data_IF_836539216182
#
_entry.id   IF_836539216182
#
_cell.length_a   1.000
_cell.length_b   1.000
_cell.length_c   1.000
_cell.angle_alpha   90.00
_cell.angle_beta   90.00
_cell.angle_gamma   90.00
#
_symmetry.space_group_name_H-M   'P 1'
#
loop_
_entity.id
_entity.type
_entity.pdbx_description
1 polymer ?
#
# COMPACT_ATOMS: atom_id res chain seq x y z
N UNK A 1 -24.52 -18.66 -29.59
CA UNK A 1 -22.71 -17.81 -29.14
C UNK A 1 -22.73 -17.02 -28.02
N UNK A 2 -23.44 -15.94 -28.12
CA UNK A 2 -24.30 -15.01 -27.23
C UNK A 2 -24.09 -15.06 -25.97
N UNK A 3 -25.07 -16.13 -25.88
CA UNK A 3 -25.15 -16.09 -24.05
C UNK A 3 -24.40 -16.71 -23.63
N UNK A 4 -23.00 -17.41 -23.93
CA UNK A 4 -21.68 -18.04 -23.30
C UNK A 4 -20.99 -16.45 -22.91
N UNK A 5 -20.78 -15.69 -23.94
CA UNK A 5 -20.19 -14.35 -23.84
C UNK A 5 -20.52 -13.52 -22.55
N UNK A 6 -22.03 -13.24 -22.61
CA UNK A 6 -22.75 -12.78 -21.59
C UNK A 6 -22.16 -12.74 -20.28
N UNK A 7 -22.67 -14.56 -19.98
CA UNK A 7 -21.95 -15.40 -18.72
C UNK A 7 -20.82 -15.29 -18.49
N UNK A 8 -19.52 -15.27 -19.29
CA UNK A 8 -18.02 -15.30 -19.42
C UNK A 8 -17.67 -13.29 -18.55
N UNK A 9 -18.50 -12.28 -19.49
CA UNK A 9 -18.56 -11.18 -18.91
C UNK A 9 -19.20 -10.66 -17.48
N UNK A 10 -20.35 -11.62 -17.30
CA UNK A 10 -20.77 -11.14 -15.47
C UNK A 10 -19.68 -11.75 -14.59
N UNK A 11 -19.52 -13.16 -14.65
CA UNK A 11 -18.02 -13.91 -14.59
C UNK A 11 -16.89 -12.92 -13.92
N UNK A 12 -16.51 -12.36 -14.66
CA UNK A 12 -15.09 -11.19 -14.92
C UNK A 12 -14.83 -10.12 -14.21
N UNK A 13 -16.73 -9.94 -14.51
CA UNK A 13 -16.84 -8.45 -13.31
C UNK A 13 -17.18 -8.69 -12.05
N UNK A 14 -17.44 -9.99 -11.52
CA UNK A 14 -17.28 -10.60 -10.25
C UNK A 14 -16.59 -10.86 -10.17
N UNK A 15 -15.40 -11.13 -10.65
CA UNK A 15 -14.45 -11.75 -10.08
C UNK A 15 -13.23 -10.29 -10.05
N UNK A 16 -13.49 -8.71 -10.59
CA UNK A 16 -12.53 -8.37 -10.91
C UNK A 16 -13.26 -7.74 -9.17
N UNK A 17 -14.43 -7.33 -9.39
CA UNK A 17 -14.93 -6.72 -8.60
C UNK A 17 -14.37 -7.94 -6.68
N UNK A 18 -14.52 -9.34 -6.48
CA UNK A 18 -13.62 -9.45 -5.27
C UNK A 18 -12.65 -9.18 -4.99
N UNK A 19 -11.69 -9.11 -6.48
CA UNK A 19 -10.21 -9.07 -5.94
C UNK A 19 -9.84 -7.32 -5.38
N UNK A 20 -10.65 -6.62 -6.29
CA UNK A 20 -10.85 -5.19 -5.61
C UNK A 20 -10.81 -4.72 -4.24
N UNK A 21 -11.99 -5.58 -3.71
CA UNK A 21 -12.18 -5.63 -2.09
C UNK A 21 -11.40 -6.88 -1.12
N UNK A 22 -10.95 -7.56 -1.81
CA UNK A 22 -9.85 -7.97 -0.86
C UNK A 22 -8.58 -7.10 -1.27
N UNK A 23 -8.11 -6.18 -2.01
CA UNK A 23 -7.01 -5.40 -2.26
C UNK A 23 -7.35 -4.33 -1.31
N UNK A 24 -8.31 -3.95 -1.00
CA UNK A 24 -8.95 -2.52 -0.19
C UNK A 24 -8.35 -3.30 1.16
N UNK A 25 -9.62 -4.36 1.29
CA UNK A 25 -9.17 -4.97 2.89
C UNK A 25 -7.22 -5.20 3.20
N UNK A 26 -6.40 -5.90 2.96
CA UNK A 26 -5.33 -6.07 2.59
C UNK A 26 -4.38 -4.85 2.70
N UNK A 27 -4.74 -3.73 2.26
CA UNK A 27 -4.05 -2.88 1.99
C UNK A 27 -4.82 -1.76 3.38
N UNK A 28 -5.85 -1.68 3.55
CA UNK A 28 -5.99 -1.07 5.10
C UNK A 28 -5.67 -1.80 6.40
N UNK A 29 -5.29 -3.10 6.42
CA UNK A 29 -4.65 -4.16 7.40
C UNK A 29 -3.11 -3.42 6.85
N UNK A 30 -2.60 -3.60 6.40
CA UNK A 30 -0.94 -3.34 6.22
C UNK A 30 -0.59 -1.78 6.64
N UNK A 31 -1.77 -0.63 6.24
CA UNK A 31 -1.73 0.85 6.65
C UNK A 31 -1.71 1.08 8.19
N UNK A 32 -2.94 0.03 8.49
CA UNK A 32 -2.91 -0.08 10.09
C UNK A 32 -1.80 -0.21 11.05
N UNK A 33 -1.22 -1.79 10.67
CA UNK A 33 -0.13 -2.71 11.36
C UNK A 33 1.13 -1.43 11.45
N UNK A 34 1.05 -0.30 10.34
CA UNK A 34 2.29 0.54 10.35
C UNK A 34 1.96 1.69 11.12
N UNK A 35 0.67 1.88 11.79
CA UNK A 35 0.22 2.82 11.85
C UNK A 35 0.30 3.82 10.75
N UNK A 36 0.40 4.05 9.78
CA UNK A 36 0.01 5.13 8.54
C UNK A 36 -0.92 5.21 7.65
N UNK A 37 -1.27 6.50 7.49
CA UNK A 37 -2.28 7.00 6.75
C UNK A 37 -1.94 7.80 5.38
N UNK A 38 -2.46 7.60 4.70
CA UNK A 38 -2.21 8.02 3.27
C UNK A 38 -3.00 9.18 3.07
N UNK A 39 -2.55 10.20 2.62
CA UNK A 39 -3.73 11.65 2.29
C UNK A 39 -3.44 11.66 0.90
N UNK A 40 -2.73 11.55 -0.11
CA UNK A 40 -2.34 11.28 -1.46
C UNK A 40 -1.08 10.74 -1.90
N UNK A 41 -1.23 10.05 -3.12
CA UNK A 41 -0.06 8.80 -3.25
C UNK A 41 0.07 9.03 -4.85
N UNK A 42 0.73 9.05 -5.99
CA UNK A 42 0.75 8.39 -7.27
C UNK A 42 2.05 7.05 -7.05
N UNK A 43 1.94 6.52 -6.17
CA UNK A 43 2.72 5.83 -6.22
C UNK A 43 2.40 4.67 -6.08
N UNK A 44 2.39 3.36 -7.27
CA UNK A 44 1.94 2.24 -6.68
C UNK A 44 1.93 1.49 -5.46
N UNK A 45 1.07 0.56 -4.94
CA UNK A 45 1.01 0.37 -4.21
C UNK A 45 1.91 -0.73 -3.19
N UNK A 46 2.61 -1.71 -4.50
CA UNK A 46 4.35 -2.09 -3.87
C UNK A 46 5.03 -1.58 -3.11
N UNK A 47 5.31 -0.13 -3.77
CA UNK A 47 6.46 0.97 -3.86
C UNK A 47 5.98 1.88 -2.33
N UNK A 48 4.59 2.11 -2.31
CA UNK A 48 4.08 2.40 -1.35
C UNK A 48 4.42 1.75 0.49
N UNK A 49 4.03 0.33 0.15
CA UNK A 49 4.91 -0.56 1.14
C UNK A 49 5.57 -0.44 1.57
N UNK A 50 6.72 -0.91 0.37
CA UNK A 50 8.44 -0.53 0.89
C UNK A 50 8.20 0.51 1.02
N UNK A 51 8.16 1.97 1.03
CA UNK A 51 8.32 3.08 1.82
C UNK A 51 8.09 3.59 3.06
N UNK A 52 7.11 2.96 3.34
CA UNK A 52 6.24 2.57 4.90
C UNK A 52 7.05 1.91 5.72
N UNK A 53 7.41 0.69 5.36
CA UNK A 53 8.28 -0.62 5.97
C UNK A 53 9.55 0.32 6.31
N UNK A 54 10.62 1.03 5.24
CA UNK A 54 11.75 1.49 4.93
C UNK A 54 11.25 3.01 6.20
N UNK A 55 10.67 3.44 6.28
CA UNK A 55 10.70 4.54 7.38
C UNK A 55 10.19 3.72 8.32
N UNK A 56 9.34 3.02 8.78
CA UNK A 56 9.48 2.22 9.67
C UNK A 56 10.56 1.71 10.40
N UNK A 57 11.37 1.09 9.83
CA UNK A 57 12.98 0.60 10.07
C UNK A 57 13.69 1.42 10.76
N UNK A 58 13.52 2.94 9.83
CA UNK A 58 14.23 4.19 10.17
C UNK A 58 13.86 4.38 11.34
N UNK A 59 13.01 4.76 11.89
CA UNK A 59 12.00 5.22 12.95
C UNK A 59 12.49 4.42 14.15
N UNK A 60 12.48 3.05 14.19
CA UNK A 60 12.88 1.67 14.85
C UNK A 60 14.44 1.83 15.65
N UNK A 61 15.11 1.70 14.21
CA UNK A 61 16.55 2.24 14.33
C UNK A 61 17.19 3.34 15.26
N UNK A 62 16.23 4.54 15.76
CA UNK A 62 16.44 5.91 16.11
C UNK A 62 16.14 5.77 17.81
N UNK A 63 16.79 5.44 18.73
CA UNK A 63 16.64 5.79 19.82
C UNK A 63 16.35 6.97 20.26
N UNK A 64 15.21 7.53 20.94
CA UNK A 64 15.54 8.84 21.52
C UNK A 64 14.06 9.88 20.79
N UNK A 65 14.84 11.50 21.12
CA UNK A 65 13.94 12.12 20.41
C UNK A 65 14.36 12.11 18.73
N UNK A 66 13.18 12.07 18.58
CA UNK A 66 13.32 11.73 16.68
C UNK A 66 13.61 12.95 16.55
N UNK A 67 14.72 13.07 15.54
CA UNK A 67 15.49 13.89 14.42
C UNK A 67 15.00 14.33 13.28
N UNK A 68 13.84 15.03 12.85
CA UNK A 68 13.24 14.96 11.46
C UNK A 68 14.11 15.13 10.34
N UNK A 69 15.45 15.98 11.03
CA UNK A 69 15.94 16.26 9.35
C UNK A 69 17.04 14.97 9.25
N UNK A 70 17.23 14.47 10.23
CA UNK A 70 18.37 13.14 9.98
C UNK A 70 17.14 11.74 9.35
N UNK A 71 15.91 11.64 9.56
CA UNK A 71 14.86 10.75 9.06
C UNK A 71 15.08 11.17 7.53
N UNK A 72 14.41 12.66 7.65
CA UNK A 72 14.22 13.08 5.94
C UNK A 72 15.42 12.86 4.97
N UNK A 73 16.74 13.15 5.46
CA UNK A 73 17.82 12.61 4.64
C UNK A 73 17.75 11.11 4.75
N UNK A 74 17.65 10.28 5.54
CA UNK A 74 17.64 8.75 5.73
C UNK A 74 16.82 8.65 4.35
N UNK A 75 15.92 8.88 4.30
CA UNK A 75 14.53 8.45 3.59
C UNK A 75 14.61 9.16 1.92
N UNK A 76 15.56 10.17 2.00
CA UNK A 76 15.99 10.27 0.47
C UNK A 76 16.49 9.69 0.07
N UNK A 77 17.59 8.86 0.66
CA UNK A 77 18.44 8.22 -0.09
C UNK A 77 18.51 7.08 -0.16
N UNK A 78 17.20 6.79 0.49
CA UNK A 78 16.71 5.14 0.07
C UNK A 78 15.73 5.12 -0.77
N UNK A 79 15.58 5.54 -2.13
CA UNK A 79 15.12 5.84 -3.51
C UNK A 79 16.58 5.64 -4.36
#
# INVERSE_FOLDING_TARGET
>A
MEGAEEELERRSKFLHSLIQKKKSVEQEEQHECLNVRVRASDMPLPLQNRAFRCARDHLDSMPGKLDSKRLALALKKAD
#
